data_IF_916805673986
#
_entry.id   IF_916805673986
#
_cell.length_a   1.000
_cell.length_b   1.000
_cell.length_c   1.000
_cell.angle_alpha   90.00
_cell.angle_beta   90.00
_cell.angle_gamma   90.00
#
_symmetry.space_group_name_H-M   'P 1'
#
loop_
_entity.id
_entity.type
_entity.pdbx_description
1 polymer ?
#
# COMPACT_ATOMS: atom_id res chain seq x y z
N UNK A 1 34.32 -39.26 -46.23
CA UNK A 1 32.55 -38.71 -46.56
C UNK A 1 32.03 -39.02 -45.93
N UNK A 2 31.90 -39.11 -44.85
CA UNK A 2 30.47 -39.62 -43.79
C UNK A 2 29.81 -38.44 -43.27
N UNK A 3 28.28 -37.85 -43.29
CA UNK A 3 27.77 -36.74 -43.05
C UNK A 3 27.71 -36.67 -41.15
N UNK A 4 27.65 -35.82 -40.90
CA UNK A 4 26.97 -35.70 -39.46
C UNK A 4 25.52 -34.95 -39.66
N UNK A 5 24.90 -35.70 -39.24
CA UNK A 5 23.30 -35.26 -39.09
C UNK A 5 23.06 -34.30 -37.91
N UNK A 6 22.94 -32.81 -37.88
CA UNK A 6 22.86 -32.09 -36.93
C UNK A 6 21.06 -32.32 -36.48
N UNK A 7 20.72 -33.06 -35.23
CA UNK A 7 19.49 -32.84 -34.68
C UNK A 7 19.61 -31.42 -34.13
N UNK A 8 18.65 -30.68 -34.71
CA UNK A 8 17.89 -29.15 -34.34
C UNK A 8 16.86 -30.04 -33.18
N UNK A 9 17.66 -29.86 -31.60
CA UNK A 9 17.02 -29.46 -30.34
C UNK A 9 15.81 -28.55 -30.94
N UNK A 10 14.41 -28.54 -30.91
CA UNK A 10 13.31 -27.89 -30.60
C UNK A 10 13.50 -27.47 -29.52
N UNK A 11 13.99 -26.61 -28.33
CA UNK A 11 13.41 -26.68 -27.39
C UNK A 11 12.20 -25.82 -27.43
N UNK A 12 11.03 -26.10 -27.08
CA UNK A 12 9.64 -26.26 -26.96
C UNK A 12 9.60 -25.36 -25.51
N UNK A 13 10.40 -24.20 -25.29
CA UNK A 13 9.83 -23.63 -23.99
C UNK A 13 8.53 -23.58 -23.70
N UNK A 14 8.78 -24.34 -22.68
CA UNK A 14 7.32 -24.42 -21.84
C UNK A 14 7.24 -23.15 -21.01
N UNK A 15 6.96 -21.77 -21.51
CA UNK A 15 6.43 -20.64 -20.90
C UNK A 15 5.06 -21.12 -20.12
N UNK A 16 4.81 -21.59 -19.09
CA UNK A 16 3.66 -21.77 -18.03
C UNK A 16 3.02 -20.05 -18.52
N UNK A 17 2.10 -20.49 -18.69
CA UNK A 17 1.33 -19.10 -18.85
C UNK A 17 0.95 -18.50 -17.13
N UNK A 18 2.55 -17.49 -16.58
CA UNK A 18 2.28 -16.94 -15.89
C UNK A 18 0.76 -16.63 -14.71
N UNK A 19 -0.07 -17.35 -13.82
CA UNK A 19 -1.30 -16.75 -13.56
C UNK A 19 -0.69 -15.71 -12.85
N UNK A 20 -1.58 -14.88 -12.70
CA UNK A 20 -2.15 -13.93 -11.60
C UNK A 20 -2.23 -14.22 -10.20
N UNK A 21 -1.08 -14.04 -9.45
CA UNK A 21 -0.88 -14.12 -8.13
C UNK A 21 -1.16 -12.85 -7.29
N UNK A 22 -2.05 -13.22 -5.84
CA UNK A 22 -2.67 -12.36 -5.27
C UNK A 22 -2.21 -12.61 -3.82
N UNK A 23 -1.70 -11.49 -3.61
CA UNK A 23 -1.06 -11.31 -1.84
C UNK A 23 -1.05 -10.02 -1.03
N UNK A 24 -1.98 -10.52 -0.06
CA UNK A 24 -1.90 -9.29 1.32
C UNK A 24 -1.03 -8.74 1.96
N UNK A 25 -0.73 -7.71 1.80
CA UNK A 25 0.44 -7.04 2.76
C UNK A 25 0.19 -6.71 4.03
N UNK A 26 0.40 -6.61 4.92
CA UNK A 26 0.54 -6.13 6.12
C UNK A 26 1.04 -4.83 6.42
N UNK A 27 0.42 -3.68 6.55
CA UNK A 27 0.97 -2.50 6.96
C UNK A 27 1.16 -2.12 8.11
N UNK A 28 1.84 -0.89 8.43
CA UNK A 28 2.02 -0.48 9.95
C UNK A 28 1.77 0.67 9.18
N UNK A 29 1.31 1.34 10.60
CA UNK A 29 0.49 3.11 10.03
C UNK A 29 0.55 3.87 11.34
N UNK A 30 0.91 4.99 11.10
CA UNK A 30 0.72 6.08 12.45
C UNK A 30 0.46 7.69 11.42
N UNK A 31 0.28 8.61 12.16
CA UNK A 31 -0.22 9.98 12.04
C UNK A 31 0.96 11.19 12.41
N UNK A 32 0.61 12.12 11.75
CA UNK A 32 0.85 13.56 11.90
C UNK A 32 -0.41 14.75 11.64
N UNK A 33 0.03 15.48 12.68
CA UNK A 33 -0.64 16.35 13.11
C UNK A 33 -1.62 16.49 14.59
N UNK A 34 -2.14 17.71 14.69
CA UNK A 34 -2.93 17.94 15.95
C UNK A 34 -3.85 16.65 16.11
N UNK A 35 -4.12 15.74 17.71
CA UNK A 35 -4.59 14.71 17.81
C UNK A 35 -3.49 13.63 17.53
N UNK A 36 -2.34 13.97 16.92
CA UNK A 36 -1.04 12.53 17.69
C UNK A 36 -1.47 12.00 18.72
N UNK A 37 -1.36 10.34 18.70
CA UNK A 37 -1.75 9.99 20.09
C UNK A 37 0.30 10.43 20.93
N UNK A 38 0.09 10.60 22.09
CA UNK A 38 1.48 10.60 22.68
C UNK A 38 2.03 9.21 22.70
N UNK A 39 2.78 8.71 22.06
CA UNK A 39 3.22 7.77 21.47
C UNK A 39 2.93 6.98 20.28
N UNK A 40 3.99 6.07 19.80
CA UNK A 40 3.30 5.11 18.92
C UNK A 40 2.93 3.45 19.25
N UNK A 41 1.96 3.81 19.92
CA UNK A 41 0.98 2.90 20.90
C UNK A 41 -0.34 3.09 19.98
N UNK A 42 -1.48 3.91 19.59
CA UNK A 42 -2.51 4.18 19.06
C UNK A 42 -3.07 3.36 18.43
N UNK A 43 -4.53 2.71 18.92
CA UNK A 43 -4.84 1.62 17.17
C UNK A 43 -5.71 2.50 16.65
N UNK A 44 -6.07 4.05 16.93
CA UNK A 44 -6.30 4.66 16.50
C UNK A 44 -5.92 6.45 15.52
N UNK A 45 -6.40 6.57 14.50
CA UNK A 45 -5.54 7.60 14.03
C UNK A 45 -6.40 8.71 13.85
N UNK A 46 -6.29 9.90 14.37
CA UNK A 46 -7.51 11.11 14.05
C UNK A 46 -6.80 11.99 13.11
N UNK A 47 -7.84 12.51 12.18
CA UNK A 47 -7.51 13.34 11.26
C UNK A 47 -8.39 15.03 11.85
N UNK A 48 -7.88 16.11 11.57
CA UNK A 48 -7.34 16.68 10.63
C UNK A 48 -5.53 16.20 10.75
N UNK A 49 -5.29 15.33 9.56
CA UNK A 49 -3.34 15.06 9.32
C UNK A 49 -3.42 14.89 8.20
N UNK A 50 -2.10 13.87 8.55
CA UNK A 50 -1.43 12.77 7.27
C UNK A 50 -1.09 11.52 7.84
N UNK A 51 -1.88 10.47 7.23
CA UNK A 51 -1.67 8.89 8.08
C UNK A 51 -0.61 8.67 6.73
N UNK A 52 0.51 8.11 7.36
CA UNK A 52 2.10 7.51 6.92
C UNK A 52 1.65 5.69 6.82
N UNK A 53 2.04 4.95 6.01
CA UNK A 53 1.92 3.56 5.90
C UNK A 53 2.99 3.49 5.16
N UNK A 54 3.29 1.90 5.79
CA UNK A 54 4.77 1.24 5.48
C UNK A 54 4.27 -0.49 5.13
N UNK A 55 4.63 -1.03 4.32
CA UNK A 55 4.39 -2.04 3.84
C UNK A 55 5.15 -3.21 3.87
N UNK A 56 4.83 -4.36 4.22
CA UNK A 56 5.56 -5.69 4.28
C UNK A 56 6.01 -6.38 3.26
N UNK A 57 6.47 -6.41 2.12
CA UNK A 57 6.67 -6.17 0.97
C UNK A 57 7.79 -7.99 0.42
N UNK A 58 7.90 -8.61 1.64
CA UNK A 58 8.94 -9.75 1.43
C UNK A 58 8.41 -10.38 0.51
N UNK A 59 7.13 -10.96 0.22
CA UNK A 59 6.28 -11.83 -0.07
C UNK A 59 6.02 -11.59 -2.14
N UNK A 60 6.56 -10.10 -2.21
CA UNK A 60 6.36 -9.79 -3.67
C UNK A 60 7.82 -8.89 -4.47
N UNK A 61 8.84 -9.02 -3.95
CA UNK A 61 9.92 -7.93 -4.30
C UNK A 61 10.41 -8.55 -5.46
N UNK A 62 9.59 -9.25 -6.73
CA UNK A 62 9.95 -9.38 -7.85
C UNK A 62 8.71 -9.61 -8.54
N UNK A 63 7.62 -8.79 -8.02
CA UNK A 63 6.41 -9.09 -9.02
C UNK A 63 6.45 -8.05 -9.91
N UNK A 64 5.59 -8.13 -11.21
CA UNK A 64 4.94 -7.13 -11.82
C UNK A 64 3.65 -6.91 -11.02
N UNK A 65 3.11 -5.77 -10.70
CA UNK A 65 2.25 -5.41 -9.82
C UNK A 65 0.93 -4.70 -11.30
N UNK A 66 -0.22 -5.41 -11.43
CA UNK A 66 -1.64 -5.19 -12.28
C UNK A 66 -2.65 -4.56 -11.51
N UNK A 67 -2.56 -4.41 -10.42
CA UNK A 67 -3.57 -3.77 -9.43
C UNK A 67 -3.47 -4.05 -7.97
N UNK A 68 -3.07 -2.75 -6.94
CA UNK A 68 -3.19 -2.40 -5.91
C UNK A 68 -4.86 -1.62 -4.82
N UNK A 69 -5.28 -2.34 -3.73
CA UNK A 69 -6.09 -1.57 -3.89
C UNK A 69 -5.46 -1.88 -2.11
N UNK A 70 -5.77 -0.97 -1.20
CA UNK A 70 -5.63 -0.25 0.29
C UNK A 70 -6.99 -0.20 0.67
N UNK A 71 -6.97 -0.73 1.87
CA UNK A 71 -8.19 -1.03 2.64
C UNK A 71 -8.00 -0.39 4.32
N UNK A 72 -8.81 -0.09 4.53
CA UNK A 72 -8.88 0.58 5.58
C UNK A 72 -10.12 0.62 6.59
N UNK A 73 -9.82 0.47 7.83
CA UNK A 73 -10.97 0.59 8.70
C UNK A 73 -11.33 1.93 9.92
N UNK A 74 -12.39 2.21 9.08
CA UNK A 74 -12.82 3.51 10.01
C UNK A 74 -13.65 3.23 11.38
N UNK A 75 -12.96 3.30 12.60
CA UNK A 75 -13.66 3.36 13.31
C UNK A 75 -14.86 4.26 13.85
N UNK A 76 -14.36 5.64 13.45
CA UNK A 76 -15.67 6.62 14.03
C UNK A 76 -15.23 7.58 12.26
N UNK A 77 -16.51 8.48 12.05
CA UNK A 77 -16.53 9.32 11.49
C UNK A 77 -17.44 8.89 10.15
N UNK A 78 -17.72 9.70 8.89
CA UNK A 78 -18.28 9.41 7.75
C UNK A 78 -17.22 9.00 6.92
N UNK A 79 -17.06 8.25 5.73
CA UNK A 79 -16.21 7.89 4.97
C UNK A 79 -16.12 8.48 3.75
N UNK A 80 -15.03 9.45 3.67
CA UNK A 80 -15.12 10.73 2.87
C UNK A 80 -15.18 10.21 1.02
N UNK A 81 -15.34 10.66 0.15
CA UNK A 81 -15.77 10.26 -1.00
C UNK A 81 -14.06 10.74 -1.79
N UNK A 82 -13.20 11.23 -1.65
CA UNK A 82 -12.17 11.29 -1.76
C UNK A 82 -11.06 11.34 -0.82
N UNK A 83 -9.54 10.83 -1.13
CA UNK A 83 -8.61 10.74 -0.46
C UNK A 83 -7.13 11.03 -1.33
N UNK A 84 -6.32 11.97 -0.81
CA UNK A 84 -5.57 12.55 -1.11
C UNK A 84 -3.94 11.32 -0.87
N UNK A 85 -3.05 10.82 -1.97
CA UNK A 85 -2.30 9.69 -1.70
C UNK A 85 -0.87 10.53 -1.96
N UNK A 86 0.18 10.23 -1.03
CA UNK A 86 1.64 10.54 -1.74
C UNK A 86 2.37 9.49 -1.63
N UNK A 87 3.50 9.73 -2.32
CA UNK A 87 4.52 8.35 -2.03
C UNK A 87 5.65 8.89 -1.17
N UNK A 88 6.28 7.74 -0.03
CA UNK A 88 6.97 8.22 0.53
C UNK A 88 8.64 7.77 0.46
N UNK A 89 9.20 8.54 -0.39
CA UNK A 89 11.19 8.45 -0.66
C UNK A 89 11.98 8.15 0.42
N UNK A 90 11.15 8.88 1.49
CA UNK A 90 12.35 8.36 2.67
C UNK A 90 11.83 7.92 3.95
N UNK A 91 12.49 6.74 4.37
CA UNK A 91 12.58 5.63 5.55
C UNK A 91 11.44 6.73 6.41
N UNK A 92 10.50 5.71 7.34
CA UNK A 92 9.96 6.00 8.10
C UNK A 92 9.67 4.68 8.99
N UNK A 93 9.89 5.32 10.68
CA UNK A 93 9.76 4.18 11.05
C UNK A 93 8.16 5.10 12.43
N UNK A 94 7.19 4.71 12.94
CA UNK A 94 6.09 4.81 13.90
C UNK A 94 6.89 5.99 15.36
N UNK A 95 8.06 5.96 15.85
CA UNK A 95 8.79 6.88 16.38
C UNK A 95 9.00 8.32 15.38
N UNK A 96 9.20 7.86 14.65
CA UNK A 96 10.04 9.23 13.86
C UNK A 96 8.80 9.65 12.73
N UNK A 97 7.87 9.67 12.72
CA UNK A 97 6.45 9.87 11.89
C UNK A 97 6.12 11.50 11.45
N UNK A 98 6.87 12.01 12.81
CA UNK A 98 6.71 13.57 13.19
C UNK A 98 8.06 14.51 12.41
N UNK A 99 8.77 13.74 11.90
CA UNK A 99 10.42 14.22 11.13
C UNK A 99 9.69 14.40 9.78
N UNK A 100 8.56 13.76 8.96
CA UNK A 100 8.29 13.35 7.62
C UNK A 100 7.83 15.21 7.24
N UNK A 101 8.56 16.00 6.10
CA UNK A 101 7.80 17.19 6.05
C UNK A 101 6.91 16.96 5.23
N UNK A 102 5.59 17.34 5.67
CA UNK A 102 4.52 16.86 4.63
C UNK A 102 3.94 17.92 3.72
N UNK A 103 4.70 19.27 3.70
CA UNK A 103 3.94 19.70 3.23
C UNK A 103 5.30 19.93 1.56
N UNK A 104 6.22 19.11 1.73
CA UNK A 104 7.14 18.49 0.25
C UNK A 104 6.32 17.50 -0.53
N UNK A 105 5.55 16.63 -0.10
CA UNK A 105 4.63 15.95 -0.62
C UNK A 105 3.90 16.23 -1.51
N UNK A 106 3.90 15.50 -2.83
CA UNK A 106 2.99 16.01 -3.84
C UNK A 106 2.04 14.36 -3.72
N UNK A 107 0.78 15.13 -3.54
CA UNK A 107 -0.61 14.76 -3.40
C UNK A 107 -1.37 14.17 -4.46
N UNK A 108 -1.81 13.20 -4.80
CA UNK A 108 -2.91 12.98 -5.92
C UNK A 108 -4.19 12.55 -5.45
N UNK A 109 -5.24 12.94 -5.99
CA UNK A 109 -6.67 12.59 -5.65
C UNK A 109 -7.10 10.97 -5.77
N UNK A 110 -7.42 10.10 -5.04
CA UNK A 110 -7.98 8.85 -5.37
C UNK A 110 -9.22 8.59 -4.55
N UNK A 111 -10.38 8.16 -5.84
CA UNK A 111 -11.72 8.00 -5.34
C UNK A 111 -11.97 7.13 -4.15
N UNK A 112 -12.41 6.88 -3.09
CA UNK A 112 -12.67 5.84 -1.88
C UNK A 112 -14.00 5.32 -2.61
N UNK A 113 -14.11 3.73 -2.33
CA UNK A 113 -14.90 3.28 -2.38
C UNK A 113 -15.66 2.47 -1.24
N UNK A 114 -16.49 2.50 -0.79
CA UNK A 114 -17.07 1.86 -0.17
C UNK A 114 -17.65 0.65 0.48
N UNK A 115 -17.11 -0.40 1.41
CA UNK A 115 -17.37 -1.52 1.60
C UNK A 115 -17.95 -1.65 3.02
N UNK A 116 -18.40 -3.03 3.44
CA UNK A 116 -19.30 -3.17 4.18
C UNK A 116 -18.22 -3.09 5.85
N UNK A 117 -19.17 -2.79 6.79
CA UNK A 117 -18.68 -2.71 8.25
C UNK A 117 -17.21 -1.64 8.50
N UNK A 118 -17.48 -0.64 8.06
CA UNK A 118 -16.99 0.72 7.91
C UNK A 118 -15.44 0.76 7.40
N UNK A 119 -15.52 -0.66 6.43
CA UNK A 119 -14.15 -0.53 5.74
C UNK A 119 -14.35 0.41 4.24
N UNK A 120 -13.07 0.74 3.99
CA UNK A 120 -13.00 1.66 2.51
C UNK A 120 -12.21 0.95 2.11
N UNK A 121 -12.01 0.97 0.83
CA UNK A 121 -11.13 0.30 -0.65
C UNK A 121 -10.87 1.89 -1.11
N UNK A 122 -9.21 1.44 -1.69
CA UNK A 122 -8.49 2.83 -2.25
C UNK A 122 -7.73 2.29 -3.62
N UNK A 123 -7.98 3.03 -4.79
CA UNK A 123 -7.35 1.85 -5.82
C UNK A 123 -6.21 3.36 -5.98
N UNK A 124 -4.66 2.22 -5.65
CA UNK A 124 -3.28 2.77 -5.84
C UNK A 124 -2.81 2.70 -6.64
N UNK A 125 -2.23 3.55 -7.35
CA UNK A 125 -1.42 3.39 -8.81
C UNK A 125 -0.50 1.94 -8.49
N UNK A 126 -0.48 0.69 -9.45
CA UNK A 126 0.21 -0.13 -9.54
C UNK A 126 1.85 -0.12 -9.44
N UNK A 127 2.13 1.08 -10.40
CA UNK A 127 3.80 1.61 -10.19
C UNK A 127 3.73 1.75 -8.84
N UNK A 128 3.12 2.65 -8.24
CA UNK A 128 3.74 2.77 -6.80
C UNK A 128 4.39 1.88 -5.89
N UNK A 129 3.10 1.05 -6.04
CA UNK A 129 3.34 -0.28 -5.30
C UNK A 129 4.65 -1.42 -5.99
N UNK A 130 5.21 -1.04 -7.20
CA UNK A 130 6.38 -1.58 -7.62
C UNK A 130 7.10 -1.00 -6.85
N UNK A 131 7.45 0.30 -6.89
CA UNK A 131 8.24 1.41 -6.74
C UNK A 131 8.49 0.75 -4.98
N UNK A 132 7.68 0.54 -4.26
CA UNK A 132 7.56 0.20 -3.13
C UNK A 132 8.36 -1.81 -2.98
N UNK A 133 7.51 -2.20 -3.69
CA UNK A 133 8.53 -3.60 -3.73
C UNK A 133 9.49 -3.77 -4.00
N UNK A 134 10.20 -2.67 -5.10
CA UNK A 134 11.42 -2.80 -5.35
C UNK A 134 12.75 -2.02 -4.03
N UNK A 135 12.18 -1.42 -2.85
CA UNK A 135 12.79 -0.98 -2.23
C UNK A 135 12.92 0.83 -2.71
N UNK A 136 12.93 1.25 -3.74
CA UNK A 136 12.66 2.60 -4.06
C UNK A 136 11.60 3.76 -3.64
N UNK A 137 10.64 2.89 -2.85
CA UNK A 137 10.00 4.01 -1.62
C UNK A 137 9.62 2.80 -0.51
N UNK A 138 9.27 3.73 0.18
CA UNK A 138 9.03 3.31 1.96
C UNK A 138 7.79 3.82 2.61
N UNK A 139 6.87 4.17 1.22
CA UNK A 139 5.47 3.56 2.04
C UNK A 139 4.73 4.67 0.97
N UNK A 140 3.77 5.19 1.58
CA UNK A 140 2.44 6.06 1.29
C UNK A 140 2.00 6.92 2.33
N UNK A 141 1.49 8.42 2.14
CA UNK A 141 1.23 9.08 2.75
C UNK A 141 0.07 9.67 2.03
N UNK A 142 -1.12 9.77 3.47
CA UNK A 142 -2.95 9.51 3.09
C UNK A 142 -3.23 11.26 4.27
N UNK A 143 -3.90 11.76 3.03
CA UNK A 143 -4.29 13.06 3.70
C UNK A 143 -5.81 13.06 3.61
N UNK A 144 -6.86 12.68 4.07
CA UNK A 144 -8.15 12.54 4.27
C UNK A 144 -8.57 14.50 4.13
N UNK A 145 -9.50 14.42 3.22
CA UNK A 145 -10.30 15.54 2.70
C UNK A 145 -12.06 15.82 3.13
N UNK A 146 -12.22 16.18 4.18
CA UNK A 146 -13.61 16.30 4.49
C UNK A 146 -14.03 16.99 5.58
N UNK A 147 -15.30 17.29 5.87
CA UNK A 147 -15.75 18.51 6.36
C UNK A 147 -15.67 17.68 8.03
N UNK A 148 -15.43 16.58 8.40
CA UNK A 148 -15.58 16.18 9.72
C UNK A 148 -14.49 14.67 9.96
N UNK A 149 -13.63 15.26 11.39
CA UNK A 149 -12.70 14.50 11.85
C UNK A 149 -13.38 13.09 11.55
N UNK A 150 -11.95 12.29 11.45
CA UNK A 150 -12.19 10.63 10.82
C UNK A 150 -11.25 9.85 12.03
N UNK A 151 -11.50 9.08 12.42
CA UNK A 151 -10.59 8.00 13.18
C UNK A 151 -10.64 6.78 12.54
N UNK A 152 -9.19 6.14 12.10
CA UNK A 152 -9.14 5.21 11.28
C UNK A 152 -8.16 4.37 12.41
N UNK A 153 -8.45 3.02 11.71
CA UNK A 153 -7.82 1.78 12.84
C UNK A 153 -6.11 2.02 12.29
N UNK A 154 -5.33 2.01 13.12
CA UNK A 154 -3.99 1.57 12.84
C UNK A 154 -3.19 0.69 13.11
N UNK A 155 -3.66 -0.33 14.17
CA UNK A 155 -3.18 -1.90 14.63
C UNK A 155 -4.36 -2.00 15.56
N UNK A 156 -4.94 -3.51 14.88
CA UNK A 156 -5.12 -3.72 15.77
C UNK A 156 -4.74 -5.56 16.06
N UNK A 157 -4.63 -6.35 16.68
CA UNK A 157 -4.24 -7.91 17.14
C UNK A 157 -5.89 -8.61 16.79
N UNK A 158 -6.39 -8.34 15.67
CA UNK A 158 -7.50 -9.29 15.91
C UNK A 158 -8.50 -9.15 14.60
N UNK A 159 -7.85 -8.05 13.56
CA UNK A 159 -8.37 -7.87 12.11
C UNK A 159 -8.69 -6.67 11.47
N UNK A 160 -8.87 -6.04 12.16
CA UNK A 160 -8.38 -4.31 11.54
C UNK A 160 -7.51 -3.64 11.17
N UNK A 161 -6.56 -4.28 11.18
CA UNK A 161 -5.51 -3.39 10.47
C UNK A 161 -5.57 -3.04 8.97
N UNK A 162 -5.19 -1.87 8.77
CA UNK A 162 -4.83 -1.73 7.45
C UNK A 162 -3.89 -2.88 6.54
N UNK A 163 -4.42 -2.98 5.56
CA UNK A 163 -3.74 -3.94 4.84
C UNK A 163 -3.79 -3.26 2.87
N UNK A 164 -3.05 -3.57 2.39
CA UNK A 164 -2.76 -3.73 0.72
C UNK A 164 -3.50 -5.15 -0.22
N UNK A 165 -4.32 -5.15 -0.51
CA UNK A 165 -4.72 -6.33 -1.36
C UNK A 165 -3.40 -6.23 -3.09
N UNK A 166 -2.83 -6.83 -3.55
CA UNK A 166 -1.60 -7.26 -4.46
C UNK A 166 -2.08 -7.44 -5.62
N UNK A 167 -2.23 -7.52 -6.54
CA UNK A 167 -2.52 -8.84 -7.72
C UNK A 167 -1.57 -8.46 -9.02
N UNK A 168 -0.59 -9.73 -9.49
CA UNK A 168 0.70 -9.22 -10.21
C UNK A 168 0.80 -10.77 -10.68
N UNK A 169 2.39 -10.85 -10.63
CA UNK A 169 3.39 -12.34 -11.58
C UNK A 169 4.14 -11.79 -11.07
N UNK A 170 5.19 -12.59 -10.74
CA UNK A 170 6.60 -13.01 -10.48
C UNK A 170 7.38 -12.80 -11.57
N UNK A 171 8.37 -12.08 -11.31
CA UNK A 171 9.23 -12.12 -12.71
C UNK A 171 10.45 -12.75 -12.76
#
# INVERSE_FOLDING_TARGET
MHSIVFAAIVIIGVNPVARAETAILECTADASGPGKPASGKAPALQTPGVLFLSFRTWNIPKWRIASADLFLHILQGGPPPKVRIAILTEPWTEAASSAIATGSLIFTAHAVNFQPQEWISIKVNARLMDEIAAGRAHGLAIRFSGPKPLVIHARESGGFAPYMIVSGRAS
#
